data_IF_493427273403
#
_entry.id   IF_493427273403
#
_cell.length_a   1.000
_cell.length_b   1.000
_cell.length_c   1.000
_cell.angle_alpha   90.00
_cell.angle_beta   90.00
_cell.angle_gamma   90.00
#
_symmetry.space_group_name_H-M   'P 1'
#
loop_
_entity.id
_entity.type
_entity.pdbx_description
1 polymer ?
#
# COMPACT_ATOMS: atom_id res chain seq x y z
N UNK A 1 -7.96 -0.62 14.61
CA UNK A 1 -6.95 0.46 15.05
C UNK A 1 -5.75 0.23 15.82
N UNK A 2 -5.55 -0.26 16.92
CA UNK A 2 -4.98 -0.71 18.07
C UNK A 2 -3.86 -1.98 17.25
N UNK A 3 -4.71 -3.23 16.56
CA UNK A 3 -3.97 -4.06 15.83
C UNK A 3 -3.16 -3.69 14.72
N UNK A 4 -3.50 -2.73 13.73
CA UNK A 4 -2.84 -2.19 12.62
C UNK A 4 -1.47 -1.58 12.73
N UNK A 5 -1.93 -0.12 13.64
CA UNK A 5 -0.52 0.69 13.95
C UNK A 5 0.61 -0.14 14.14
N UNK A 6 0.97 -0.95 14.51
CA UNK A 6 2.48 -1.37 14.64
C UNK A 6 3.10 -2.26 13.12
N UNK A 7 2.03 -2.60 12.29
CA UNK A 7 2.46 -3.27 11.23
C UNK A 7 2.14 -2.01 10.06
N UNK A 8 1.70 -0.80 10.41
CA UNK A 8 1.32 -0.15 9.59
C UNK A 8 2.01 0.63 8.38
N UNK A 9 3.72 0.37 8.97
CA UNK A 9 4.46 1.06 8.22
C UNK A 9 5.33 -0.09 6.92
N UNK A 10 4.59 -1.75 7.33
CA UNK A 10 5.20 -2.84 6.96
C UNK A 10 4.65 -3.30 5.42
N UNK A 11 3.33 -3.32 5.91
CA UNK A 11 2.16 -2.62 4.82
C UNK A 11 2.28 -1.73 4.37
N UNK A 12 3.27 -0.85 4.26
CA UNK A 12 3.39 0.95 3.24
C UNK A 12 2.55 2.01 3.70
N UNK A 13 2.25 2.21 4.84
CA UNK A 13 1.62 2.85 4.99
C UNK A 13 2.48 4.41 4.81
N UNK A 14 1.73 5.37 4.20
CA UNK A 14 2.64 6.79 3.27
C UNK A 14 2.27 8.04 4.05
N UNK A 15 0.79 7.68 4.73
CA UNK A 15 0.10 9.09 4.75
C UNK A 15 0.83 9.23 6.52
N UNK A 16 0.26 10.47 6.87
CA UNK A 16 0.72 10.83 8.29
C UNK A 16 -0.69 9.37 9.12
N UNK A 17 0.18 8.83 9.82
CA UNK A 17 -0.46 8.10 10.54
C UNK A 17 -1.19 8.42 11.69
N UNK A 18 -0.61 9.52 12.10
CA UNK A 18 -1.17 10.21 13.60
C UNK A 18 -2.34 11.33 13.07
N UNK A 19 -2.28 11.89 11.92
CA UNK A 19 -3.64 12.71 11.24
C UNK A 19 -4.56 12.06 11.61
N UNK A 20 -4.17 10.60 10.64
CA UNK A 20 -5.32 9.62 10.04
C UNK A 20 -6.26 9.42 11.33
N UNK A 21 -5.39 8.99 12.54
CA UNK A 21 -5.96 8.36 13.31
C UNK A 21 -6.57 9.22 14.53
N UNK A 22 -6.11 10.58 14.81
CA UNK A 22 -6.86 11.77 15.24
C UNK A 22 -8.59 11.82 14.18
N UNK A 23 -7.73 11.80 13.07
CA UNK A 23 -9.48 12.20 12.18
C UNK A 23 -10.83 11.35 12.64
N UNK A 24 -10.12 9.65 12.51
CA UNK A 24 -11.02 8.92 12.26
C UNK A 24 -11.32 8.92 14.33
N UNK A 25 -10.63 8.94 15.34
CA UNK A 25 -11.27 8.78 16.56
C UNK A 25 -12.22 10.21 16.70
N UNK A 26 -11.82 11.61 16.14
CA UNK A 26 -12.66 13.01 16.26
C UNK A 26 -14.06 12.18 15.54
N UNK A 27 -14.11 11.55 14.42
CA UNK A 27 -15.23 11.45 13.67
C UNK A 27 -16.18 10.37 14.49
N UNK A 28 -15.40 9.47 15.05
CA UNK A 28 -16.61 8.94 16.30
C UNK A 28 -16.87 9.42 17.57
N UNK A 29 -16.81 10.71 17.82
CA UNK A 29 -17.18 11.35 18.97
C UNK A 29 -17.94 12.40 18.46
N UNK A 30 -18.14 12.73 17.23
CA UNK A 30 -18.90 13.79 16.86
C UNK A 30 -20.02 13.52 16.12
N UNK A 31 -21.08 12.68 17.14
CA UNK A 31 -22.96 12.40 16.69
C UNK A 31 -23.04 14.20 15.62
N UNK A 32 -24.22 13.59 14.71
CA UNK A 32 -24.45 14.61 13.83
C UNK A 32 -24.44 16.50 14.81
N UNK A 33 -23.11 16.89 14.50
CA UNK A 33 -23.60 18.62 14.48
C UNK A 33 -23.56 19.07 13.17
N UNK A 34 -25.04 19.75 12.84
CA UNK A 34 -25.32 20.57 11.33
C UNK A 34 -24.12 21.83 11.55
N UNK A 35 -24.35 22.53 10.44
CA UNK A 35 -23.60 23.38 9.95
C UNK A 35 -22.15 23.81 9.82
N UNK A 36 -21.67 23.86 8.60
CA UNK A 36 -20.37 24.57 7.98
C UNK A 36 -19.60 24.10 7.78
N UNK A 37 -18.79 23.92 6.80
CA UNK A 37 -17.72 23.42 6.64
C UNK A 37 -17.96 21.49 7.26
N UNK A 38 -17.53 20.59 5.92
CA UNK A 38 -17.51 19.20 6.44
C UNK A 38 -15.31 19.14 7.33
N UNK A 39 -15.81 18.96 8.25
CA UNK A 39 -14.24 17.99 8.85
C UNK A 39 -13.37 17.60 7.58
N UNK A 40 -12.25 17.76 7.45
CA UNK A 40 -11.35 17.02 6.76
C UNK A 40 -11.58 15.60 7.18
N UNK A 41 -12.25 14.93 6.36
CA UNK A 41 -12.52 13.23 6.24
C UNK A 41 -11.91 12.78 5.39
N UNK A 42 -11.42 11.60 6.62
CA UNK A 42 -10.66 10.27 5.57
C UNK A 42 -11.80 9.52 4.68
N UNK A 43 -11.12 9.49 3.98
CA UNK A 43 -12.04 8.72 2.49
C UNK A 43 -12.83 7.08 2.88
N UNK A 44 -14.06 7.29 2.85
CA UNK A 44 -14.35 5.82 3.63
C UNK A 44 -13.73 4.87 3.25
N UNK A 45 -13.21 4.64 1.86
CA UNK A 45 -12.47 3.20 1.64
C UNK A 45 -11.46 3.46 2.42
N UNK A 46 -10.50 4.51 2.57
CA UNK A 46 -9.16 4.50 3.56
C UNK A 46 -9.44 3.89 4.57
N UNK A 47 -10.56 4.20 5.67
CA UNK A 47 -11.11 3.98 6.46
C UNK A 47 -11.49 2.93 6.96
N UNK A 48 -12.43 1.61 5.77
CA UNK A 48 -12.92 0.85 6.32
C UNK A 48 -11.57 -0.32 5.54
N UNK A 49 -10.68 0.39 4.67
CA UNK A 49 -9.11 -0.56 4.75
C UNK A 49 -8.46 -0.79 5.94
N UNK A 50 -8.60 0.35 6.79
CA UNK A 50 -7.79 0.31 7.49
C UNK A 50 -8.50 -0.68 8.95
N UNK A 51 -9.55 -0.44 9.12
CA UNK A 51 -10.68 -1.66 9.81
C UNK A 51 -10.54 -2.86 9.59
N UNK A 52 -10.47 -3.17 7.95
CA UNK A 52 -10.01 -4.67 7.43
C UNK A 52 -8.73 -5.02 8.09
N UNK A 53 -7.80 -4.98 7.68
CA UNK A 53 -6.75 -4.84 8.20
C UNK A 53 -5.90 -5.09 9.89
N UNK A 54 -6.52 -3.99 10.69
CA UNK A 54 -6.87 -3.81 11.79
C UNK A 54 -7.59 -5.28 12.25
N UNK A 55 -8.98 -5.75 11.61
CA UNK A 55 -9.46 -6.86 12.03
C UNK A 55 -9.30 -8.36 11.97
N UNK A 56 -8.27 -8.06 10.68
CA UNK A 56 -7.34 -8.95 10.60
C UNK A 56 -6.25 -9.30 10.94
N UNK A 57 -5.50 -9.04 11.25
CA UNK A 57 -4.48 -8.83 12.12
C UNK A 57 -4.64 -8.61 13.69
N UNK A 58 -6.44 -8.76 14.01
CA UNK A 58 -6.57 -8.93 15.77
C UNK A 58 -6.55 -10.70 15.99
N UNK A 59 -6.45 -11.04 17.30
CA UNK A 59 -6.32 -12.14 17.60
C UNK A 59 -7.92 -12.63 18.02
N UNK A 60 -8.59 -11.84 18.25
CA UNK A 60 -10.49 -11.52 18.30
C UNK A 60 -11.15 -12.03 17.75
N UNK A 61 -11.81 -13.33 17.52
CA UNK A 61 -12.41 -14.20 16.89
C UNK A 61 -13.93 -13.00 16.48
N UNK A 62 -14.46 -12.17 17.42
CA UNK A 62 -15.84 -11.51 16.92
C UNK A 62 -15.02 -9.93 15.97
N UNK A 63 -13.96 -9.90 16.00
CA UNK A 63 -13.42 -9.21 14.90
C UNK A 63 -13.33 -9.07 13.87
N UNK A 64 -13.13 -10.70 13.42
CA UNK A 64 -12.52 -11.42 12.49
C UNK A 64 -13.81 -11.64 11.39
N UNK A 65 -15.10 -11.41 12.60
CA UNK A 65 -16.55 -11.72 11.48
C UNK A 65 -16.54 -11.01 11.05
N UNK A 66 -15.99 -9.37 11.18
CA UNK A 66 -16.53 -8.03 10.63
C UNK A 66 -15.54 -7.85 9.64
N UNK A 67 -14.71 -8.87 8.64
CA UNK A 67 -13.82 -8.47 8.13
C UNK A 67 -13.99 -8.86 6.46
N UNK A 68 -15.61 -9.39 6.64
CA UNK A 68 -16.20 -9.53 4.92
C UNK A 68 -16.92 -8.44 5.42
N UNK A 69 -17.33 -7.94 5.64
CA UNK A 69 -18.49 -6.11 5.94
C UNK A 69 -16.87 -5.22 5.41
N UNK A 70 -15.98 -5.13 5.87
CA UNK A 70 -15.36 -3.66 5.86
C UNK A 70 -14.55 -4.48 4.38
N UNK A 71 -14.33 -5.26 3.91
CA UNK A 71 -13.80 -5.65 2.93
C UNK A 71 -15.00 -4.99 1.42
N UNK A 72 -16.29 -5.61 1.70
CA UNK A 72 -17.26 -4.64 0.70
C UNK A 72 -17.66 -3.32 0.84
N UNK A 73 -17.21 -2.66 2.02
CA UNK A 73 -17.24 -1.53 1.90
C UNK A 73 -16.07 -0.77 1.44
N UNK A 74 -14.63 -0.73 1.84
CA UNK A 74 -13.70 -0.78 0.97
C UNK A 74 -13.65 -0.88 -0.33
N UNK A 75 -14.12 -2.01 -1.11
CA UNK A 75 -13.91 -2.07 -2.15
C UNK A 75 -15.19 -1.23 -3.27
N UNK A 76 -16.09 -1.17 -2.21
CA UNK A 76 -17.11 -0.73 -2.97
C UNK A 76 -17.32 1.42 -2.89
N UNK A 77 -16.20 1.24 -2.08
CA UNK A 77 -16.24 3.21 -2.16
C UNK A 77 -15.02 3.90 -2.22
N UNK A 78 -14.35 2.59 -3.40
CA UNK A 78 -12.92 3.00 -4.26
C UNK A 78 -13.57 3.16 -5.68
N UNK A 79 -14.12 4.68 -5.91
CA UNK A 79 -14.58 5.07 -7.03
C UNK A 79 -13.90 6.28 -7.70
N UNK A 80 -13.94 6.12 -8.91
CA UNK A 80 -12.39 6.73 -9.92
C UNK A 80 -12.18 8.35 -9.62
N UNK A 81 -11.46 8.76 -10.21
CA UNK A 81 -10.01 9.89 -9.54
C UNK A 81 -10.64 11.17 -10.27
N UNK A 82 -12.02 11.52 -10.90
CA UNK A 82 -11.78 12.56 -12.04
C UNK A 82 -12.22 13.86 -11.05
N UNK A 83 -12.15 14.11 -9.75
CA UNK A 83 -12.93 15.34 -9.52
C UNK A 83 -11.61 15.87 -7.65
N UNK A 84 -10.74 15.11 -7.31
CA UNK A 84 -10.37 15.22 -5.89
C UNK A 84 -9.24 15.71 -5.98
N UNK A 85 -9.17 16.06 -4.94
CA UNK A 85 -8.23 16.68 -4.25
C UNK A 85 -6.76 16.03 -4.30
N UNK A 86 -5.68 16.64 -4.45
CA UNK A 86 -4.26 15.94 -3.95
C UNK A 86 -4.39 14.92 -3.26
N UNK A 87 -4.74 15.17 -2.26
CA UNK A 87 -4.91 14.35 -0.26
C UNK A 87 -6.00 12.95 -0.89
N UNK A 88 -6.91 13.11 -1.47
CA UNK A 88 -7.93 11.99 -1.82
C UNK A 88 -7.22 11.20 -2.77
N UNK A 89 -6.36 11.66 -3.89
CA UNK A 89 -5.44 10.74 -4.36
C UNK A 89 -4.71 9.91 -4.58
N UNK A 90 -4.20 10.34 -2.76
CA UNK A 90 -3.18 10.31 -2.09
C UNK A 90 -3.80 9.05 -1.02
N UNK A 91 -4.92 9.43 -0.65
CA UNK A 91 -5.75 8.26 0.06
C UNK A 91 -5.97 7.06 -0.31
N UNK A 92 -6.68 7.70 -2.01
CA UNK A 92 -7.24 6.21 -2.56
C UNK A 92 -5.77 5.63 -3.24
N UNK A 93 -4.86 5.41 -3.44
CA UNK A 93 -3.42 5.25 -3.52
C UNK A 93 -3.00 4.50 -2.26
N UNK A 94 -2.98 5.01 -1.52
CA UNK A 94 -2.84 4.03 0.30
C UNK A 94 -3.75 2.84 -0.01
N UNK A 95 -5.36 3.21 0.20
CA UNK A 95 -6.57 2.43 0.09
C UNK A 95 -6.00 1.11 -0.71
N UNK A 96 -5.59 1.31 -2.30
CA UNK A 96 -5.21 0.08 -2.83
C UNK A 96 -4.05 -0.54 -2.40
N UNK A 97 -2.65 0.16 -2.02
CA UNK A 97 -1.74 -0.77 -1.26
C UNK A 97 -2.49 -1.72 -0.23
N UNK A 98 -2.73 -0.75 0.63
CA UNK A 98 -3.31 -1.47 1.35
C UNK A 98 -4.50 -2.62 1.41
N UNK A 99 -5.33 -2.58 0.25
CA UNK A 99 -6.18 -3.77 -0.36
C UNK A 99 -5.04 -4.47 -1.01
N UNK A 100 -3.94 -4.65 -1.55
CA UNK A 100 -3.30 -5.17 -2.18
C UNK A 100 -2.51 -6.13 -1.70
N UNK A 101 -1.86 -5.65 -0.35
CA UNK A 101 -1.24 -6.38 1.18
C UNK A 101 -2.54 -7.52 1.91
N UNK A 102 -3.68 -6.99 1.84
CA UNK A 102 -4.56 -7.59 2.64
C UNK A 102 -4.91 -9.08 1.66
N UNK A 103 -4.88 -8.37 0.49
CA UNK A 103 -5.34 -9.91 -0.86
C UNK A 103 -3.95 -10.65 -0.77
N UNK A 104 -2.96 -10.07 -0.56
CA UNK A 104 -1.68 -11.00 -0.86
C UNK A 104 -1.69 -12.18 0.70
N UNK A 105 -1.84 -11.34 1.70
CA UNK A 105 -2.04 -11.85 3.24
C UNK A 105 -3.08 -13.21 2.77
N UNK A 106 -4.17 -12.91 2.40
CA UNK A 106 -4.92 -13.75 2.40
C UNK A 106 -5.44 -14.83 1.39
N UNK A 107 -4.36 -15.09 0.33
CA UNK A 107 -4.05 -15.75 -0.88
C UNK A 107 -4.59 -15.08 -1.97
N UNK A 108 -5.67 -14.22 -1.93
CA UNK A 108 -6.28 -13.93 -3.50
C UNK A 108 -5.37 -13.27 -4.29
N UNK A 109 -3.54 -13.77 -4.82
CA UNK A 109 -3.16 -12.92 -5.74
C UNK A 109 -3.84 -12.34 -6.79
N UNK A 110 -5.29 -12.42 -7.38
CA UNK A 110 -5.29 -11.47 -8.58
C UNK A 110 -5.77 -10.50 -8.28
N UNK A 111 -6.66 -10.58 -7.05
CA UNK A 111 -7.33 -9.21 -6.73
C UNK A 111 -6.25 -8.11 -5.69
N UNK A 112 -5.01 -9.02 -5.78
CA UNK A 112 -4.10 -8.20 -5.19
C UNK A 112 -3.10 -7.32 -6.30
N UNK A 113 -2.82 -8.48 -7.34
CA UNK A 113 -2.64 -7.53 -8.52
C UNK A 113 -3.37 -6.42 -8.94
N UNK A 114 -4.72 -7.01 -9.62
CA UNK A 114 -5.52 -5.36 -9.62
C UNK A 114 -5.49 -4.39 -9.01
N UNK A 115 -5.02 -4.21 -7.44
CA UNK A 115 -5.18 -3.47 -6.33
C UNK A 115 -3.61 -2.95 -6.84
N UNK A 116 -2.91 -3.31 -7.41
CA UNK A 116 -1.43 -2.85 -7.33
C UNK A 116 -1.58 -2.32 -8.69
N UNK A 117 -1.87 -2.79 -9.76
CA UNK A 117 -2.47 -2.09 -11.01
C UNK A 117 -3.08 -0.67 -11.03
N UNK A 118 -3.92 -0.74 -9.90
CA UNK A 118 -4.68 0.41 -9.90
C UNK A 118 -3.75 1.66 -9.34
N UNK A 119 -3.09 1.07 -8.01
CA UNK A 119 -2.44 2.03 -7.80
C UNK A 119 -1.07 2.41 -8.62
N UNK A 120 -0.93 1.35 -9.68
CA UNK A 120 0.27 2.38 -10.39
C UNK A 120 -0.34 3.00 -11.37
N UNK A 121 -1.32 3.13 -11.70
CA UNK A 121 -2.30 3.88 -13.22
C UNK A 121 -2.59 5.58 -12.27
N UNK A 122 -2.44 5.45 -11.02
CA UNK A 122 -3.03 6.68 -10.17
C UNK A 122 -1.68 7.41 -9.98
N UNK A 123 -0.78 6.63 -9.40
CA UNK A 123 0.72 7.36 -9.72
C UNK A 123 1.44 7.41 -10.80
N UNK A 124 0.92 7.44 -11.88
CA UNK A 124 1.49 7.82 -12.80
C UNK A 124 0.47 8.23 -13.24
N UNK A 125 -0.74 8.67 -13.50
CA UNK A 125 -1.67 9.57 -14.72
C UNK A 125 -1.76 10.96 -13.68
N UNK A 126 -1.44 10.87 -12.15
CA UNK A 126 -1.04 11.99 -11.31
C UNK A 126 0.29 12.42 -11.28
N UNK A 127 0.83 12.05 -12.23
CA UNK A 127 2.57 12.82 -12.04
C UNK A 127 3.44 12.69 -11.02
N UNK A 128 2.88 11.38 -9.91
CA UNK A 128 4.03 11.45 -9.17
C UNK A 128 5.68 11.08 -9.03
N UNK A 129 5.61 10.41 -10.79
CA UNK A 129 6.97 10.04 -10.98
C UNK A 129 7.78 11.42 -11.61
N UNK A 130 7.46 12.70 -11.83
CA UNK A 130 7.94 13.62 -11.76
C UNK A 130 7.74 14.89 -11.07
N UNK A 131 8.09 15.03 -9.96
CA UNK A 131 7.76 15.92 -8.86
C UNK A 131 8.47 17.32 -8.85
N UNK A 132 10.29 16.84 -9.21
CA UNK A 132 11.23 18.35 -9.37
C UNK A 132 10.53 19.33 -10.67
N UNK A 133 9.45 19.06 -11.40
CA UNK A 133 9.10 19.77 -11.97
C UNK A 133 7.83 20.89 -12.02
N UNK A 134 7.58 20.52 -10.93
CA UNK A 134 6.08 20.98 -10.43
C UNK A 134 6.32 22.46 -9.38
N UNK A 135 7.74 22.62 -8.56
CA UNK A 135 7.97 23.47 -7.34
C UNK A 135 8.47 24.97 -8.28
N UNK A 136 8.75 25.63 -9.01
CA UNK A 136 9.12 26.92 -9.48
C UNK A 136 8.23 27.65 -9.33
N UNK A 137 7.24 27.88 -8.38
CA UNK A 137 6.79 29.20 -7.93
C UNK A 137 6.72 29.46 -6.50
N UNK A 138 8.04 29.84 -6.91
CA UNK A 138 8.50 30.57 -4.76
C UNK A 138 7.90 31.91 -4.63
N UNK A 139 6.77 32.01 -3.78
CA UNK A 139 6.37 33.25 -3.24
C UNK A 139 5.32 32.53 -2.05
N UNK A 140 4.76 31.38 -1.01
CA UNK A 140 4.58 31.27 -0.41
C UNK A 140 4.48 31.54 0.99
N UNK A 141 3.98 31.05 1.92
CA UNK A 141 3.74 31.81 3.58
C UNK A 141 3.94 30.62 3.77
N UNK A 142 4.84 30.74 5.33
CA UNK A 142 5.63 29.68 5.68
C UNK A 142 4.75 28.41 6.39
N UNK A 143 3.44 28.80 6.39
CA UNK A 143 2.26 27.95 6.90
C UNK A 143 2.06 27.09 5.93
N UNK A 144 1.56 27.58 4.65
CA UNK A 144 1.59 26.77 3.20
C UNK A 144 2.35 26.18 2.57
N UNK A 145 4.11 26.46 2.88
CA UNK A 145 4.95 26.03 2.42
C UNK A 145 5.35 24.68 3.43
N UNK A 146 4.77 24.60 4.32
CA UNK A 146 5.33 23.33 5.27
C UNK A 146 4.59 22.21 5.07
N UNK A 147 2.80 22.54 5.22
CA UNK A 147 1.85 21.30 3.86
C UNK A 147 1.93 20.93 2.90
N UNK A 148 2.83 22.20 1.60
CA UNK A 148 3.09 21.65 0.04
C UNK A 148 4.37 20.71 0.43
N UNK A 149 5.90 21.39 1.57
CA UNK A 149 6.77 19.87 1.60
C UNK A 149 6.04 19.12 2.25
N UNK A 150 4.94 18.85 2.83
CA UNK A 150 4.24 17.56 3.48
C UNK A 150 3.85 16.70 2.78
N UNK A 151 2.89 17.25 1.95
CA UNK A 151 2.59 16.51 0.25
C UNK A 151 3.26 16.45 -0.51
N UNK A 152 3.96 17.15 -0.57
CA UNK A 152 5.67 16.56 -2.04
C UNK A 152 6.17 15.09 -1.09
N UNK A 153 6.02 14.99 0.19
CA UNK A 153 6.73 14.00 0.87
C UNK A 153 5.80 13.04 0.66
N UNK A 154 4.56 13.29 0.72
CA UNK A 154 3.73 11.88 0.75
C UNK A 154 3.28 11.47 -1.01
N UNK A 155 3.51 12.18 -1.80
CA UNK A 155 3.77 12.01 -3.16
C UNK A 155 4.80 10.92 -3.45
N UNK A 156 6.24 11.56 -3.31
CA UNK A 156 7.58 10.98 -3.28
C UNK A 156 7.33 9.50 -2.49
N UNK A 157 7.22 9.48 -1.38
CA UNK A 157 6.46 8.02 -0.59
C UNK A 157 5.63 6.99 -1.12
N UNK A 158 4.76 7.84 -1.36
CA UNK A 158 2.89 6.82 -2.52
C UNK A 158 3.71 6.66 -3.68
N UNK A 159 5.14 6.75 -4.40
CA UNK A 159 5.24 6.35 -5.81
C UNK A 159 6.34 5.44 -5.44
N UNK A 160 7.04 5.59 -4.60
CA UNK A 160 8.37 4.62 -4.46
C UNK A 160 7.68 3.00 -3.88
N UNK A 161 6.48 3.30 -2.58
CA UNK A 161 5.66 2.41 -2.29
C UNK A 161 5.16 1.47 -3.21
N UNK A 162 4.61 2.32 -3.96
CA UNK A 162 3.71 0.92 -5.19
C UNK A 162 4.62 1.05 -5.97
N UNK A 163 5.75 1.33 -6.77
CA UNK A 163 6.95 0.69 -7.46
C UNK A 163 7.41 -0.04 -7.00
N UNK A 164 7.94 -0.14 -5.46
CA UNK A 164 8.29 -1.34 -4.69
C UNK A 164 7.69 -2.32 -4.94
N UNK A 165 6.54 -2.40 -4.09
CA UNK A 165 5.20 -3.36 -4.11
C UNK A 165 4.75 -4.42 -5.65
N UNK A 166 4.92 -3.35 -6.58
CA UNK A 166 4.56 -3.97 -8.34
C UNK A 166 5.94 -4.74 -8.62
N UNK A 167 6.99 -4.43 -8.47
CA UNK A 167 8.41 -5.28 -8.43
C UNK A 167 8.46 -6.47 -7.75
N UNK A 168 8.34 -6.37 -6.46
CA UNK A 168 7.96 -7.58 -5.62
C UNK A 168 7.13 -8.37 -6.23
N UNK A 169 5.77 -8.10 -6.49
CA UNK A 169 5.18 -9.07 -6.91
C UNK A 169 5.36 -9.74 -7.85
N UNK A 170 5.91 -8.39 -9.05
CA UNK A 170 6.24 -8.79 -10.94
C UNK A 170 7.50 -9.89 -10.62
N UNK A 171 8.21 -9.98 -9.58
CA UNK A 171 9.57 -11.04 -9.26
C UNK A 171 8.91 -11.98 -8.65
N UNK A 172 8.12 -11.95 -7.86
CA UNK A 172 7.08 -13.57 -7.23
C UNK A 172 6.73 -14.21 -8.18
N UNK A 173 5.82 -13.72 -9.55
CA UNK A 173 5.18 -13.98 -10.38
C UNK A 173 6.37 -15.01 -11.43
N UNK A 174 7.69 -14.40 -11.86
CA UNK A 174 8.43 -14.60 -12.38
C UNK A 174 8.53 -14.13 -13.57
N UNK A 175 7.47 -12.86 -13.85
CA UNK A 175 7.47 -11.49 -14.83
C UNK A 175 8.09 -10.90 -15.30
N UNK A 176 8.63 -10.21 -16.22
CA UNK A 176 9.28 -9.06 -16.63
C UNK A 176 8.22 -7.63 -16.10
N UNK A 177 9.08 -6.72 -15.26
CA UNK A 177 7.92 -5.20 -14.96
C UNK A 177 7.45 -5.14 -15.93
N UNK A 178 6.31 -5.03 -16.24
CA UNK A 178 5.42 -4.49 -17.39
C UNK A 178 5.43 -2.78 -17.41
N UNK A 179 5.79 -1.91 -16.39
CA UNK A 179 6.07 -0.87 -16.71
C UNK A 179 7.13 -0.27 -17.91
N UNK A 180 6.78 0.33 -18.92
CA UNK A 180 7.97 0.71 -19.62
C UNK A 180 9.24 1.87 -19.68
N UNK A 181 9.50 1.41 -18.79
CA UNK A 181 11.05 2.47 -17.70
C UNK A 181 11.76 3.63 -18.69
N UNK A 182 12.00 2.80 -19.97
CA UNK A 182 12.35 3.45 -20.76
C UNK A 182 12.48 4.64 -21.86
N UNK A 183 10.98 4.66 -21.30
CA UNK A 183 10.39 5.55 -22.11
C UNK A 183 10.32 7.44 -21.62
N UNK A 184 10.66 7.99 -22.25
CA UNK A 184 10.51 9.69 -22.26
C UNK A 184 9.56 9.79 -21.53
N UNK A 185 8.13 9.56 -21.77
CA UNK A 185 7.06 9.86 -21.10
C UNK A 185 6.69 9.28 -19.41
N UNK A 186 7.65 8.20 -19.01
CA UNK A 186 7.77 6.79 -17.97
C UNK A 186 9.25 7.56 -17.15
N UNK A 187 9.66 8.57 -17.78
CA UNK A 187 11.43 9.05 -17.03
C UNK A 187 10.85 9.31 -15.61
N UNK A 188 11.73 8.87 -14.38
CA UNK A 188 11.12 9.03 -13.10
C UNK A 188 12.36 9.75 -12.88
N UNK A 189 11.89 10.70 -12.49
CA UNK A 189 12.42 12.75 -12.28
C UNK A 189 12.07 12.54 -10.64
N UNK A 190 11.22 11.68 -9.96
CA UNK A 190 10.98 11.94 -8.25
C UNK A 190 12.29 11.39 -7.44
N UNK A 191 12.58 11.88 -6.54
CA UNK A 191 13.82 11.93 -5.62
C UNK A 191 13.76 11.05 -4.99
N UNK A 192 14.38 10.39 -4.71
CA UNK A 192 14.45 9.06 -3.60
C UNK A 192 13.76 9.51 -2.09
N UNK A 193 13.25 8.97 -1.41
CA UNK A 193 12.37 9.18 -0.17
C UNK A 193 13.23 9.65 0.81
N UNK A 194 13.52 10.79 1.42
CA UNK A 194 14.44 11.22 3.00
C UNK A 194 14.30 9.88 4.20
N UNK A 195 13.23 9.48 3.84
CA UNK A 195 13.34 8.03 4.74
C UNK A 195 13.30 6.79 4.51
N UNK A 196 14.05 5.86 5.21
CA UNK A 196 14.63 4.67 4.54
C UNK A 196 13.24 3.54 4.15
N UNK A 197 13.42 3.86 3.07
CA UNK A 197 11.97 2.14 2.33
C UNK A 197 12.01 1.12 3.08
N UNK A 198 13.35 0.83 3.53
CA UNK A 198 13.82 -0.13 4.16
C UNK A 198 12.98 -1.86 4.91
N UNK A 199 12.47 -0.95 5.57
CA UNK A 199 10.72 -1.44 6.14
C UNK A 199 10.05 -2.76 5.33
N UNK A 200 9.76 -2.43 3.82
CA UNK A 200 9.08 -3.11 3.07
C UNK A 200 9.68 -4.14 2.81
N UNK A 201 11.13 -4.59 3.32
CA UNK A 201 12.11 -6.29 2.25
C UNK A 201 11.89 -6.98 3.22
N UNK A 202 11.91 -6.30 4.70
CA UNK A 202 12.12 -7.20 5.97
C UNK A 202 10.99 -8.34 6.49
N UNK A 203 9.65 -7.90 6.45
CA UNK A 203 8.77 -8.59 7.48
C UNK A 203 7.94 -9.58 6.40
N UNK A 204 8.20 -9.99 5.25
CA UNK A 204 6.77 -10.94 4.80
C UNK A 204 7.66 -12.68 4.59
N UNK A 205 8.94 -12.75 5.53
CA UNK A 205 9.92 -14.31 5.67
C UNK A 205 8.06 -14.37 7.26
N UNK A 206 8.40 -12.98 7.91
CA UNK A 206 7.49 -13.79 9.17
C UNK A 206 5.92 -13.74 9.38
N UNK A 207 5.28 -12.91 7.93
CA UNK A 207 4.05 -13.31 7.39
C UNK A 207 3.86 -14.49 6.46
N UNK A 208 4.42 -14.87 5.61
CA UNK A 208 4.83 -16.19 5.25
C UNK A 208 4.95 -17.48 5.94
N UNK A 209 5.30 -17.14 7.58
CA UNK A 209 5.63 -17.96 8.62
C UNK A 209 4.26 -18.34 9.12
N UNK A 210 3.39 -17.14 9.35
CA UNK A 210 1.95 -16.87 9.97
C UNK A 210 0.77 -17.19 8.85
N UNK A 211 1.29 -17.63 7.94
CA UNK A 211 0.38 -17.92 7.49
C UNK A 211 0.33 -19.53 7.06
N UNK A 212 1.01 -20.37 7.63
CA UNK A 212 1.77 -21.62 7.82
C UNK A 212 1.18 -21.75 9.57
N UNK A 213 0.13 -22.16 10.27
CA UNK A 213 -0.51 -22.53 10.85
C UNK A 213 -0.50 -24.25 10.59
N UNK A 214 0.18 -24.90 11.81
CA UNK A 214 0.18 -26.36 11.79
C UNK A 214 -1.66 -26.76 11.88
N UNK A 215 -1.54 -28.11 11.03
CA UNK A 215 -2.40 -28.90 11.62
C UNK A 215 -2.90 -30.08 10.48
N UNK A 216 -1.67 -31.36 9.94
CA UNK A 216 -2.52 -32.22 9.56
C UNK A 216 -0.92 -32.79 10.07
N UNK A 217 -1.10 -34.31 11.70
CA UNK A 217 -0.12 -35.06 11.54
C UNK A 217 -0.87 -36.34 10.57
N UNK A 218 0.60 -37.09 10.42
CA UNK A 218 0.54 -38.62 9.64
C UNK A 218 1.22 -38.47 8.39
N UNK A 219 2.58 -38.79 8.13
CA UNK A 219 2.52 -39.61 7.07
C UNK A 219 2.79 -40.26 6.30
N UNK A 220 3.67 -39.68 5.14
CA UNK A 220 4.16 -41.18 4.06
C UNK A 220 5.65 -40.01 3.69
N UNK A 221 6.37 -41.68 3.79
CA UNK A 221 7.86 -41.34 3.33
C UNK A 221 8.86 -40.28 2.37
N UNK A 222 9.83 -40.13 2.60
CA UNK A 222 11.01 -39.42 2.10
C UNK A 222 10.97 -39.73 0.27
N UNK A 223 10.90 -39.30 -0.25
CA UNK A 223 11.91 -40.14 -1.93
C UNK A 223 12.58 -38.78 -2.29
N UNK A 224 14.02 -39.60 -2.75
CA UNK A 224 14.97 -38.83 -2.47
C UNK A 224 15.18 -38.09 -3.85
N UNK A 225 15.06 -36.85 -4.38
CA UNK A 225 15.66 -35.80 -5.57
C UNK A 225 17.06 -35.81 -5.60
N UNK A 226 17.50 -36.86 -6.63
CA UNK A 226 18.92 -36.22 -7.53
C UNK A 226 19.10 -34.98 -7.76
N UNK A 227 20.24 -34.42 -7.52
CA UNK A 227 20.91 -33.20 -8.41
C UNK A 227 21.78 -33.83 -9.16
N UNK A 228 22.12 -33.96 -10.43
CA UNK A 228 23.37 -33.73 -10.95
C UNK A 228 24.37 -32.70 -10.92
N UNK A 229 25.33 -32.26 -10.94
CA UNK A 229 26.58 -31.47 -10.46
C UNK A 229 26.43 -31.10 -11.95
N UNK A 230 26.75 -29.62 -12.14
CA UNK A 230 26.95 -29.00 -13.58
C UNK A 230 28.89 -28.68 -13.29
N UNK A 231 29.85 -29.26 -13.39
CA UNK A 231 31.15 -28.93 -13.72
C UNK A 231 31.47 -29.41 -14.98
N UNK A 232 32.29 -28.80 -15.83
CA UNK A 232 33.17 -28.61 -16.61
C UNK A 232 32.90 -29.44 -17.93
N UNK A 233 33.68 -28.27 -18.95
CA UNK A 233 34.91 -28.43 -20.69
C UNK A 233 33.25 -28.36 -21.31
N UNK A 234 33.55 -27.44 -22.46
CA UNK A 234 34.40 -27.84 -23.42
C UNK A 234 35.75 -26.59 -24.02
N UNK A 235 36.54 -27.02 -24.32
CA UNK A 235 37.37 -26.21 -24.84
C UNK A 235 37.43 -27.05 -26.61
N UNK A 236 37.62 -26.44 -27.72
CA UNK A 236 37.94 -26.20 -28.43
C UNK A 236 38.29 -25.10 -29.41
#
# INVERSE_FOLDING_TARGET
LSAFIPYAKDLGFFLDLTEICTIILSTSSQGISHAGTPPLAVTPALMHVIFLLGSHLSTSSQITVLETDFLSRATGSTSTASDYSHQKVLEAIQSHVLLAQYFFLTGRKLEGKYSVTVAVSLVLGTRMHCIRGISLSGHEAPQTQFQSEKEENQRINAFWIVLALNSRWTAIDGHVSSLPYWTARMRVDTPWPCVSIVSLSNNLIVLANLARTPDKPDSCHPEQFYYPALLGQFSR
#
